data_IF_972003699925
#
_entry.id   IF_972003699925
#
_cell.length_a   1.000
_cell.length_b   1.000
_cell.length_c   1.000
_cell.angle_alpha   90.00
_cell.angle_beta   90.00
_cell.angle_gamma   90.00
#
_symmetry.space_group_name_H-M   'P 1'
#
loop_
_entity.id
_entity.type
_entity.pdbx_description
1 polymer ?
#
# COMPACT_ATOMS: atom_id res chain seq x y z
N UNK A 1 10.56 18.31 16.62
CA UNK A 1 9.59 18.94 15.55
C UNK A 1 8.13 18.61 16.25
N UNK A 2 7.25 19.87 16.85
CA UNK A 2 6.21 19.13 17.76
C UNK A 2 4.82 18.86 16.57
N UNK A 3 5.07 19.42 15.28
CA UNK A 3 4.03 19.62 14.66
C UNK A 3 4.11 18.27 13.43
N UNK A 4 4.83 17.70 13.76
CA UNK A 4 5.27 15.69 12.59
C UNK A 4 4.27 14.92 13.70
N UNK A 5 3.51 14.37 13.75
CA UNK A 5 2.41 13.35 14.06
C UNK A 5 1.82 12.03 13.52
N UNK A 6 3.56 11.87 12.39
CA UNK A 6 3.32 10.48 11.61
C UNK A 6 4.30 10.48 10.40
N UNK A 7 4.47 9.49 10.91
CA UNK A 7 5.60 8.74 9.37
C UNK A 7 5.17 7.24 8.59
N UNK A 8 5.03 7.41 7.12
CA UNK A 8 4.89 6.12 6.68
C UNK A 8 6.21 5.92 6.11
N UNK A 9 6.40 4.91 6.42
CA UNK A 9 7.67 3.84 5.70
C UNK A 9 7.67 3.53 4.51
N UNK A 10 8.35 3.38 3.36
CA UNK A 10 7.86 2.66 2.10
C UNK A 10 9.42 1.94 1.67
N UNK A 11 10.77 1.79 2.59
CA UNK A 11 11.88 1.72 1.80
C UNK A 11 11.73 -0.33 1.79
N UNK A 12 11.09 -1.39 2.53
CA UNK A 12 10.71 -2.20 2.29
C UNK A 12 11.90 -2.82 3.16
N UNK A 13 12.62 -1.62 4.62
CA UNK A 13 13.46 -2.55 5.54
C UNK A 13 12.94 -2.61 6.63
N UNK A 14 12.47 -3.99 6.90
CA UNK A 14 11.56 -4.07 7.99
C UNK A 14 12.45 -4.03 9.49
N UNK A 15 13.79 -3.95 9.42
CA UNK A 15 14.46 -3.47 10.54
C UNK A 15 14.10 -2.00 10.91
N UNK A 16 14.84 -1.43 10.07
CA UNK A 16 14.30 0.06 9.95
C UNK A 16 13.11 0.45 10.44
N UNK A 17 12.03 -0.09 10.13
CA UNK A 17 10.77 0.04 10.26
C UNK A 17 11.12 0.02 11.40
N UNK A 18 10.95 -1.21 12.44
CA UNK A 18 11.08 -1.90 14.18
C UNK A 18 11.78 -0.70 14.61
N UNK A 19 12.82 -0.22 14.19
CA UNK A 19 13.76 1.11 15.26
C UNK A 19 12.78 2.17 15.07
N UNK A 20 11.74 2.02 14.05
CA UNK A 20 10.94 3.38 13.48
C UNK A 20 9.63 3.53 14.43
N UNK A 21 9.00 2.21 14.73
CA UNK A 21 8.04 2.13 15.70
C UNK A 21 8.62 2.10 17.23
N UNK A 22 9.47 0.87 17.00
CA UNK A 22 10.17 1.01 19.08
C UNK A 22 10.31 2.90 19.05
N UNK A 23 10.94 3.54 18.51
CA UNK A 23 11.16 5.16 18.65
C UNK A 23 9.47 6.01 18.89
N UNK A 24 8.27 5.48 18.35
CA UNK A 24 6.86 5.82 18.35
C UNK A 24 6.66 5.82 18.96
N UNK A 25 6.90 4.59 19.72
CA UNK A 25 6.07 4.52 21.22
C UNK A 25 6.50 5.71 22.18
N UNK A 26 7.47 6.01 22.22
CA UNK A 26 7.94 7.64 23.22
C UNK A 26 6.87 8.22 23.06
N UNK A 27 5.79 8.80 21.85
CA UNK A 27 5.42 9.72 21.98
C UNK A 27 3.93 9.03 21.16
N UNK A 28 3.09 8.76 22.10
CA UNK A 28 1.60 8.39 21.81
C UNK A 28 0.96 8.78 20.93
N UNK A 29 1.23 10.18 20.75
CA UNK A 29 0.60 11.36 19.37
C UNK A 29 1.31 10.92 18.17
N UNK A 30 1.89 9.79 17.93
CA UNK A 30 3.00 9.46 16.88
C UNK A 30 2.58 8.70 16.22
N UNK A 31 2.10 8.17 15.08
CA UNK A 31 1.29 6.85 14.23
C UNK A 31 2.73 6.72 13.47
N UNK A 32 2.76 5.15 12.82
CA UNK A 32 3.73 4.76 11.91
C UNK A 32 2.94 3.95 11.17
N UNK A 33 2.43 3.92 9.75
CA UNK A 33 2.58 3.43 8.56
C UNK A 33 3.37 2.84 7.48
N UNK A 34 2.82 1.39 7.35
CA UNK A 34 3.68 0.77 6.30
C UNK A 34 3.19 1.12 4.66
N UNK A 35 4.08 1.31 3.89
CA UNK A 35 4.19 1.97 2.60
C UNK A 35 4.10 -0.03 1.58
N UNK A 36 5.12 -0.62 1.98
CA UNK A 36 6.05 -1.48 0.95
C UNK A 36 5.06 -2.67 1.05
N UNK A 37 3.88 -2.63 -0.05
CA UNK A 37 2.96 -3.64 -0.08
C UNK A 37 3.36 -4.93 0.02
N UNK A 38 4.22 -5.51 -0.08
CA UNK A 38 4.60 -6.96 0.36
C UNK A 38 5.24 -7.22 1.66
N UNK A 39 5.06 -6.04 2.60
CA UNK A 39 5.36 -5.90 4.16
C UNK A 39 4.31 -5.97 4.85
N UNK A 40 2.95 -5.77 4.40
CA UNK A 40 2.07 -5.16 5.32
C UNK A 40 1.34 -5.48 6.72
N UNK A 41 1.40 -6.85 6.50
CA UNK A 41 1.24 -7.68 7.79
C UNK A 41 2.37 -7.66 8.72
N UNK A 42 3.33 -7.91 8.25
CA UNK A 42 4.56 -7.97 8.85
C UNK A 42 4.69 -6.58 9.94
N UNK A 43 4.65 -5.69 8.91
CA UNK A 43 4.93 -4.20 9.54
C UNK A 43 3.45 -4.22 10.94
N UNK A 44 2.34 -4.62 11.05
CA UNK A 44 1.72 -4.13 11.65
C UNK A 44 2.00 -5.22 12.63
N UNK A 45 2.21 -6.41 12.75
CA UNK A 45 2.80 -7.33 13.65
C UNK A 45 4.05 -7.03 14.38
N UNK A 46 4.75 -6.57 13.95
CA UNK A 46 5.96 -5.16 14.38
C UNK A 46 5.27 -4.08 15.28
N UNK A 47 3.54 -3.71 15.05
CA UNK A 47 3.30 -2.84 15.83
C UNK A 47 3.18 -1.29 14.91
N UNK A 48 3.36 -1.31 13.39
CA UNK A 48 2.79 -0.33 12.53
C UNK A 48 0.95 0.07 13.11
N UNK A 49 0.78 1.33 13.34
CA UNK A 49 -0.79 1.48 13.67
C UNK A 49 -2.05 1.70 12.30
N UNK A 50 -0.87 1.46 11.00
CA UNK A 50 -1.56 0.91 9.83
C UNK A 50 -1.20 1.08 8.84
N UNK A 51 -1.84 0.91 7.36
CA UNK A 51 -0.92 0.57 6.45
C UNK A 51 -1.74 1.56 4.97
N UNK A 52 -0.70 2.16 4.00
CA UNK A 52 -0.57 3.09 3.45
C UNK A 52 -0.48 2.60 2.08
N UNK A 53 -0.87 1.80 1.34
CA UNK A 53 -0.44 1.02 0.18
C UNK A 53 -1.00 1.50 -1.43
N UNK A 54 -0.03 1.90 -1.93
CA UNK A 54 -0.70 2.05 -3.78
C UNK A 54 -1.86 1.04 -4.14
N UNK A 55 -1.52 -0.49 -3.75
CA UNK A 55 -2.59 -1.42 -4.28
C UNK A 55 -3.78 -1.09 -3.24
N UNK A 56 -4.48 -0.55 -2.81
CA UNK A 56 -5.56 0.22 -1.98
C UNK A 56 -6.50 1.37 -2.72
N UNK A 57 -5.77 1.52 -4.00
CA UNK A 57 -6.83 2.27 -4.82
C UNK A 57 -7.31 0.94 -5.85
N UNK A 58 -6.53 0.24 -5.94
CA UNK A 58 -7.46 -0.95 -6.53
C UNK A 58 -8.03 -2.03 -5.97
N UNK A 59 -7.33 -2.44 -4.76
CA UNK A 59 -8.53 -3.42 -3.91
C UNK A 59 -8.51 -2.62 -2.66
N UNK A 60 -9.03 -1.65 -2.13
CA UNK A 60 -9.32 -1.28 -0.80
C UNK A 60 -10.06 -1.87 0.01
N UNK A 61 -11.34 -2.99 -0.59
CA UNK A 61 -11.40 -3.93 0.29
C UNK A 61 -10.81 -5.13 1.28
N UNK A 62 -9.64 -6.28 0.31
CA UNK A 62 -8.58 -6.38 0.73
C UNK A 62 -7.87 -5.77 2.09
N UNK A 63 -7.42 -4.60 1.50
CA UNK A 63 -6.59 -3.82 2.51
C UNK A 63 -7.15 -3.47 4.25
N UNK A 64 -8.36 -3.50 3.72
CA UNK A 64 -8.92 -2.83 5.17
C UNK A 64 -9.61 -4.61 5.66
N UNK A 65 -9.80 -5.74 4.96
CA UNK A 65 -9.56 -6.75 5.54
C UNK A 65 -8.68 -7.21 6.09
N UNK A 66 -7.27 -7.42 5.43
CA UNK A 66 -6.22 -7.52 6.24
C UNK A 66 -5.68 -6.64 7.48
N UNK A 67 -6.38 -5.66 7.37
CA UNK A 67 -6.49 -4.61 9.05
C UNK A 67 -7.08 -5.81 9.95
N UNK A 68 -7.99 -5.61 9.67
CA UNK A 68 -9.48 -5.95 10.50
C UNK A 68 -9.14 -7.22 11.05
N UNK A 69 -8.55 -8.55 9.62
CA UNK A 69 -8.40 -10.04 10.46
C UNK A 69 -7.21 -10.05 11.04
N UNK A 70 -5.92 -8.96 11.42
CA UNK A 70 -5.24 -8.98 12.02
C UNK A 70 -5.24 -7.99 13.59
N UNK A 71 -6.30 -7.05 13.37
CA UNK A 71 -6.81 -6.20 14.83
C UNK A 71 -7.77 -8.12 15.56
N UNK A 72 -8.37 -8.61 14.45
CA UNK A 72 -9.58 -9.54 15.34
C UNK A 72 -8.66 -11.22 15.77
N UNK A 73 -6.93 -10.82 15.47
CA UNK A 73 -6.45 -12.33 15.61
C UNK A 73 -6.67 -13.29 14.59
N UNK A 74 -7.57 -12.90 13.77
CA UNK A 74 -7.59 -13.68 12.53
C UNK A 74 -6.93 -14.14 11.52
N UNK A 75 -5.36 -14.67 12.24
CA UNK A 75 -3.76 -14.87 11.26
C UNK A 75 -4.02 -15.57 9.79
N UNK A 76 -4.93 -16.67 10.07
CA UNK A 76 -4.90 -16.79 8.28
C UNK A 76 -5.56 -16.45 7.68
N UNK A 77 -6.43 -15.51 7.68
CA UNK A 77 -7.49 -14.48 7.05
C UNK A 77 -6.58 -13.69 6.61
N UNK A 78 -5.49 -12.82 7.49
CA UNK A 78 -4.98 -11.70 7.33
C UNK A 78 -3.75 -12.56 6.35
N UNK A 79 -3.05 -13.73 6.68
CA UNK A 79 -1.85 -14.26 5.16
C UNK A 79 -2.73 -14.21 4.34
N UNK A 80 -3.80 -14.58 4.06
CA UNK A 80 -4.05 -15.03 2.53
C UNK A 80 -4.89 -13.38 1.68
N UNK A 81 -5.13 -12.29 2.76
CA UNK A 81 -5.12 -11.07 2.37
C UNK A 81 -4.09 -10.93 2.08
N UNK A 82 -2.94 -10.56 2.64
CA UNK A 82 -1.54 -10.18 2.48
C UNK A 82 -1.43 -10.87 0.86
N UNK A 83 -1.40 -12.38 1.09
CA UNK A 83 -1.03 -13.07 -0.05
C UNK A 83 -1.70 -13.23 -1.70
N UNK A 84 -3.01 -12.55 -1.13
CA UNK A 84 -3.87 -11.44 -2.50
C UNK A 84 -2.76 -10.78 -3.25
N UNK A 85 -3.20 -9.80 -2.55
CA UNK A 85 -2.62 -8.03 -2.54
C UNK A 85 -0.96 -8.27 -3.07
N UNK A 86 -0.09 -8.98 -2.76
CA UNK A 86 0.72 -9.08 -3.03
C UNK A 86 1.27 -9.47 -4.57
N UNK A 87 0.01 -11.04 -4.84
CA UNK A 87 0.11 -11.40 -6.19
C UNK A 87 -0.64 -10.13 -7.01
N UNK A 88 -1.42 -9.06 -6.54
CA UNK A 88 -2.03 -8.24 -7.51
C UNK A 88 -0.47 -7.09 -7.68
N UNK A 89 0.21 -7.23 -7.30
CA UNK A 89 1.47 -6.13 -7.61
C UNK A 89 2.28 -6.34 -8.64
N UNK A 90 1.60 -8.05 -9.30
CA UNK A 90 1.93 -8.49 -10.76
C UNK A 90 1.74 -7.58 -12.03
N UNK A 91 0.70 -6.37 -11.09
CA UNK A 91 0.45 -5.51 -12.96
C UNK A 91 1.82 -4.66 -12.40
N UNK A 92 2.83 -4.37 -11.64
CA UNK A 92 3.53 -3.54 -11.84
C UNK A 92 5.23 -4.37 -12.58
N UNK A 93 4.60 -5.34 -13.27
CA UNK A 93 5.77 -6.43 -14.11
C UNK A 93 5.07 -5.14 -15.21
N UNK A 94 4.11 -4.92 -15.72
CA UNK A 94 3.23 -4.18 -16.70
C UNK A 94 3.85 -3.32 -17.24
N UNK A 95 4.14 -2.49 -15.94
CA UNK A 95 3.94 -0.93 -16.05
C UNK A 95 4.24 -0.86 -14.16
N UNK A 96 5.46 -0.19 -13.78
CA UNK A 96 6.28 0.52 -12.67
C UNK A 96 4.78 1.19 -12.13
N UNK A 97 4.59 1.37 -10.72
CA UNK A 97 4.32 2.64 -10.06
C UNK A 97 2.82 3.14 -9.98
N UNK A 98 2.68 4.35 -9.78
CA UNK A 98 1.30 4.59 -10.13
C UNK A 98 0.33 4.85 -11.34
N UNK A 99 1.23 5.15 -12.51
CA UNK A 99 0.88 4.83 -13.95
C UNK A 99 0.19 3.50 -13.92
N UNK A 100 0.24 2.47 -13.69
CA UNK A 100 0.01 0.89 -14.14
C UNK A 100 -1.84 1.52 -12.82
N UNK A 101 -2.18 1.79 -11.39
CA UNK A 101 -2.85 2.08 -11.05
C UNK A 101 -3.71 3.14 -11.69
N UNK A 102 -3.42 3.99 -12.14
CA UNK A 102 -4.27 5.12 -12.94
C UNK A 102 -5.21 4.89 -13.99
N UNK A 103 -4.00 3.76 -14.74
CA UNK A 103 -4.66 3.04 -15.75
C UNK A 103 -6.11 2.20 -15.74
N UNK A 104 -5.86 1.63 -14.82
CA UNK A 104 -7.04 0.40 -14.30
C UNK A 104 -8.06 1.58 -13.55
N UNK A 105 -7.72 2.50 -12.92
CA UNK A 105 -8.84 3.19 -12.23
C UNK A 105 -9.41 3.92 -13.51
N UNK A 106 -9.28 4.60 -14.60
CA UNK A 106 -9.56 5.14 -15.92
C UNK A 106 -10.55 3.86 -16.71
N UNK A 107 -10.01 2.69 -16.89
CA UNK A 107 -10.44 1.83 -17.22
C UNK A 107 -12.04 1.60 -16.72
N UNK A 108 -11.64 1.89 -15.37
CA UNK A 108 -12.95 1.53 -14.24
C UNK A 108 -13.48 2.44 -14.37
N UNK A 109 -13.74 3.77 -15.03
CA UNK A 109 -14.46 4.79 -14.94
C UNK A 109 -14.24 5.59 -13.43
N UNK A 110 -13.23 5.69 -12.94
CA UNK A 110 -12.64 6.16 -11.12
C UNK A 110 -12.04 7.23 -11.37
N UNK A 111 -11.08 7.22 -12.61
CA UNK A 111 -10.08 8.79 -13.14
C UNK A 111 -9.95 9.09 -14.39
N UNK A 112 -10.79 10.00 -14.45
CA UNK A 112 -10.72 10.11 -15.86
C UNK A 112 -9.42 11.30 -15.96
N UNK A 113 -9.16 11.12 -17.39
CA UNK A 113 -7.89 11.33 -17.92
C UNK A 113 -6.98 12.71 -17.73
N UNK A 114 -6.92 13.35 -16.76
CA UNK A 114 -6.57 14.29 -16.13
C UNK A 114 -4.82 13.76 -15.81
N UNK A 115 -3.67 13.01 -16.58
CA UNK A 115 -2.82 12.47 -16.17
C UNK A 115 -2.03 14.23 -15.65
N UNK A 116 -1.37 14.18 -14.74
CA UNK A 116 -0.15 15.11 -14.32
C UNK A 116 0.58 15.26 -15.56
N UNK A 117 1.13 16.20 -15.99
CA UNK A 117 2.26 16.42 -17.61
C UNK A 117 3.24 16.12 -17.45
N UNK A 118 3.84 15.35 -16.17
CA UNK A 118 4.80 14.71 -16.01
C UNK A 118 4.79 13.17 -15.75
N UNK A 119 3.67 12.60 -15.91
CA UNK A 119 3.55 10.78 -16.26
C UNK A 119 3.41 10.76 -17.73
N UNK A 120 4.56 9.94 -18.51
CA UNK A 120 4.46 9.46 -19.32
C UNK A 120 3.42 8.30 -19.68
N UNK A 121 1.85 8.38 -20.49
CA UNK A 121 1.26 7.63 -20.84
C UNK A 121 1.54 6.36 -20.78
N UNK A 122 1.02 5.44 -20.76
CA UNK A 122 1.40 3.73 -21.07
C UNK A 122 1.30 3.94 -22.87
N UNK A 123 1.72 3.33 -23.34
CA UNK A 123 1.70 3.15 -24.80
C UNK A 123 0.28 1.82 -24.64
N UNK A 124 -1.17 1.56 -25.65
CA UNK A 124 -2.14 0.99 -25.79
C UNK A 124 -1.42 0.08 -25.74
N UNK A 125 -1.95 -1.29 -25.62
CA UNK A 125 -1.86 -2.40 -26.45
C UNK A 125 -2.10 -2.35 -27.84
N UNK A 126 -1.59 -2.62 -28.99
CA UNK A 126 -1.61 -2.75 -30.17
C UNK A 126 -3.03 -3.43 -30.36
N UNK A 127 -4.07 -2.94 -31.11
CA UNK A 127 -5.33 -3.69 -31.28
C UNK A 127 -6.52 -3.27 -30.94
N UNK A 128 -6.76 -2.21 -31.34
CA UNK A 128 -8.32 -1.36 -31.18
C UNK A 128 -8.17 -0.53 -32.20
N UNK A 129 -8.84 -0.69 -33.20
CA UNK A 129 -8.93 0.33 -34.93
C UNK A 129 -10.53 0.23 -34.05
#
# INVERSE_FOLDING_TARGET
>A
MPHVVGIKDSSGDLDLLGHIVSAARRRPDFGVSQGAETQLLAALRLGADGIVPGIANLAPDLSVELVAAHESGRDGDAEEAQRVLTRLLALHSIRPGVPAIKALLDDRGLCPHTWPRHSCPAPRPNGAT
#
